data_IF_280585562907
#
_entry.id   IF_280585562907
#
_cell.length_a   1.000
_cell.length_b   1.000
_cell.length_c   1.000
_cell.angle_alpha   90.00
_cell.angle_beta   90.00
_cell.angle_gamma   90.00
#
_symmetry.space_group_name_H-M   'P 1'
#
loop_
_entity.id
_entity.type
_entity.pdbx_description
1 polymer ?
#
# COMPACT_ATOMS: atom_id res chain seq x y z
N UNK A 1 25.53 0.96 15.09
CA UNK A 1 25.32 1.21 13.49
C UNK A 1 23.51 0.96 13.85
N UNK A 2 22.43 1.75 12.86
CA UNK A 2 21.02 1.59 12.50
C UNK A 2 20.90 -0.02 12.24
N UNK A 3 20.19 -0.65 12.81
CA UNK A 3 19.58 -2.55 12.69
C UNK A 3 19.73 -2.06 11.05
N UNK A 4 19.88 -3.56 10.02
CA UNK A 4 19.32 -3.57 8.86
C UNK A 4 18.14 -3.32 8.77
N UNK A 5 17.64 -2.35 7.84
CA UNK A 5 16.06 -2.00 7.34
C UNK A 5 15.33 -3.53 7.16
N UNK A 6 14.53 -3.67 8.10
CA UNK A 6 13.65 -5.54 7.52
C UNK A 6 12.26 -4.75 7.55
N UNK A 7 11.71 -5.30 5.87
CA UNK A 7 10.57 -4.88 5.99
C UNK A 7 9.87 -6.39 5.91
N UNK A 8 8.31 -6.62 6.60
CA UNK A 8 7.50 -7.79 6.52
C UNK A 8 6.25 -7.41 6.36
N UNK A 9 5.47 -8.46 5.22
CA UNK A 9 3.95 -8.38 5.51
C UNK A 9 3.94 -9.54 6.47
N UNK A 10 2.72 -8.87 6.86
CA UNK A 10 2.22 -9.90 7.82
C UNK A 10 0.56 -9.99 7.78
N UNK A 11 0.16 -11.43 7.74
CA UNK A 11 -1.81 -11.52 7.52
C UNK A 11 -1.57 -11.93 8.63
N UNK A 12 -2.73 -11.70 9.30
CA UNK A 12 -2.88 -12.22 10.82
C UNK A 12 -4.90 -12.42 10.88
N UNK A 13 -5.03 -13.52 11.24
CA UNK A 13 -6.13 -14.08 11.17
C UNK A 13 -6.41 -14.76 12.43
N UNK A 14 -8.02 -15.19 12.70
CA UNK A 14 -8.66 -15.66 14.00
C UNK A 14 -7.82 -16.40 14.78
N UNK A 15 -7.89 -16.51 15.80
CA UNK A 15 -7.06 -17.90 16.62
C UNK A 15 -5.17 -17.55 17.40
N UNK A 16 -5.02 -16.47 16.14
CA UNK A 16 -3.80 -15.97 16.62
C UNK A 16 -3.27 -17.11 15.12
N UNK A 17 -3.77 -17.17 14.27
CA UNK A 17 -3.73 -17.43 12.72
C UNK A 17 -2.69 -16.78 12.28
N UNK A 18 -1.09 -16.86 11.85
CA UNK A 18 -0.62 -15.72 10.78
C UNK A 18 0.19 -16.28 10.16
N UNK A 19 0.92 -15.58 8.91
CA UNK A 19 1.94 -16.13 7.92
C UNK A 19 2.34 -14.41 7.96
N UNK A 20 4.03 -14.45 7.80
CA UNK A 20 4.80 -13.59 7.57
C UNK A 20 5.33 -14.59 6.24
N UNK A 21 5.99 -12.67 5.65
CA UNK A 21 6.61 -12.77 4.58
C UNK A 21 7.61 -11.61 4.77
N UNK A 22 9.60 -11.84 4.51
CA UNK A 22 9.77 -10.85 4.88
C UNK A 22 10.39 -10.35 3.73
N UNK A 23 10.31 -9.07 3.11
CA UNK A 23 10.77 -8.58 1.75
C UNK A 23 12.10 -8.40 1.68
N UNK A 24 13.09 -8.62 0.80
CA UNK A 24 14.26 -8.10 0.60
C UNK A 24 14.34 -6.86 -0.46
N UNK A 25 15.55 -6.46 -0.05
CA UNK A 25 16.18 -5.70 -1.11
C UNK A 25 15.63 -4.94 -2.62
N UNK A 26 15.32 -6.13 -3.53
CA UNK A 26 15.07 -6.66 -4.75
C UNK A 26 13.24 -7.23 -4.64
N UNK A 27 12.65 -7.52 -3.78
CA UNK A 27 11.39 -7.56 -3.32
C UNK A 27 10.56 -6.28 -3.91
N UNK A 28 9.32 -6.54 -4.11
CA UNK A 28 8.11 -5.60 -3.91
C UNK A 28 7.16 -6.48 -3.91
N UNK A 29 5.94 -5.79 -3.32
CA UNK A 29 4.95 -6.23 -2.80
C UNK A 29 3.75 -5.61 -2.60
N UNK A 30 2.64 -5.91 -3.04
CA UNK A 30 0.97 -4.69 -2.75
C UNK A 30 0.06 -5.94 -2.59
N UNK A 31 -0.31 -5.61 -1.54
CA UNK A 31 -1.68 -6.28 -0.81
C UNK A 31 -3.00 -5.18 -0.70
N UNK A 32 -3.44 -5.87 -0.59
CA UNK A 32 -5.14 -5.06 -0.92
C UNK A 32 -5.86 -5.75 0.93
N UNK A 33 -7.07 -6.15 0.54
CA UNK A 33 -8.20 -6.83 1.51
C UNK A 33 -8.26 -8.16 1.83
N UNK A 34 -8.12 -8.75 1.30
CA UNK A 34 -7.83 -10.21 1.01
C UNK A 34 -6.52 -10.84 1.82
N UNK A 35 -7.07 -12.05 2.06
CA UNK A 35 -5.42 -13.29 2.49
C UNK A 35 -5.20 -13.81 1.24
N UNK A 36 -3.76 -13.24 1.04
CA UNK A 36 -3.00 -13.72 -0.27
C UNK A 36 -1.90 -14.74 0.32
N UNK A 37 -1.73 -14.77 1.58
CA UNK A 37 -0.80 -16.74 1.78
C UNK A 37 -1.27 -17.14 3.16
N UNK A 38 -2.01 -16.39 4.03
CA UNK A 38 -2.51 -16.70 4.72
C UNK A 38 -4.12 -17.90 4.71
N UNK A 39 -3.66 -19.00 4.92
CA UNK A 39 -4.70 -20.02 3.98
C UNK A 39 -5.80 -19.93 5.37
N UNK A 40 -6.74 -19.28 5.43
CA UNK A 40 -8.22 -18.98 6.12
C UNK A 40 -9.26 -18.78 5.19
N UNK A 41 -10.24 -19.32 5.69
CA UNK A 41 -11.38 -18.86 5.11
C UNK A 41 -11.79 -17.33 5.42
N UNK A 42 -12.34 -16.85 4.25
CA UNK A 42 -12.04 -15.31 3.67
C UNK A 42 -13.43 -14.74 2.67
N UNK A 43 -14.38 -13.90 2.68
CA UNK A 43 -14.94 -13.27 2.27
C UNK A 43 -14.15 -12.63 1.66
N UNK A 44 -14.20 -13.05 -0.03
CA UNK A 44 -13.09 -11.76 -0.50
C UNK A 44 -13.74 -10.90 -1.66
N UNK A 45 -13.66 -9.58 -1.27
CA UNK A 45 -13.81 -8.49 -2.00
C UNK A 45 -13.63 -8.32 -3.42
N UNK A 46 -14.60 -7.97 -4.13
CA UNK A 46 -14.22 -7.93 -5.85
C UNK A 46 -13.69 -6.53 -5.86
N UNK A 47 -13.42 -5.74 -5.15
CA UNK A 47 -12.78 -4.43 -5.23
C UNK A 47 -11.19 -4.44 -4.48
N UNK A 48 -11.00 -5.73 -3.98
CA UNK A 48 -9.70 -5.89 -3.72
C UNK A 48 -8.90 -7.06 -4.84
N UNK A 49 -9.53 -7.96 -5.62
CA UNK A 49 -8.98 -8.82 -6.79
C UNK A 49 -8.72 -7.28 -7.84
N UNK A 50 -9.54 -6.35 -8.31
CA UNK A 50 -9.30 -5.98 -9.19
C UNK A 50 -7.96 -4.78 -8.98
N UNK A 51 -8.21 -4.10 -7.50
CA UNK A 51 -6.66 -3.30 -7.40
C UNK A 51 -5.14 -4.54 -7.16
N UNK A 52 -5.51 -5.37 -6.81
CA UNK A 52 -4.51 -6.30 -6.85
C UNK A 52 -4.46 -6.89 -8.52
N UNK A 53 -5.05 -6.97 -9.11
CA UNK A 53 -4.72 -7.17 -10.49
C UNK A 53 -4.16 -5.83 -11.50
N UNK A 54 -5.04 -5.27 -11.01
CA UNK A 54 -4.33 -3.75 -11.40
C UNK A 54 -2.79 -3.41 -10.99
N UNK A 55 -2.33 -3.28 -10.08
CA UNK A 55 -1.33 -3.31 -9.48
C UNK A 55 0.22 -4.29 -9.96
N UNK A 56 -0.36 -5.61 -9.84
CA UNK A 56 -0.14 -6.48 -10.71
C UNK A 56 0.66 -6.32 -12.30
N UNK A 57 -0.26 -5.40 -12.93
CA UNK A 57 0.30 -4.95 -14.50
C UNK A 57 1.17 -3.84 -14.58
N UNK A 58 2.18 -3.37 -13.28
CA UNK A 58 3.04 -2.76 -13.21
C UNK A 58 4.37 -3.48 -12.62
N UNK A 59 5.61 -2.69 -13.54
CA UNK A 59 6.83 -3.05 -13.19
C UNK A 59 6.95 -2.47 -11.79
N UNK A 60 7.85 -3.45 -11.03
CA UNK A 60 8.43 -3.26 -9.60
C UNK A 60 8.96 -1.73 -9.69
N UNK A 61 8.09 -0.65 -9.06
CA UNK A 61 8.45 0.50 -8.42
C UNK A 61 10.54 1.00 -8.01
N UNK A 62 10.68 1.73 -8.57
CA UNK A 62 12.51 1.88 -8.28
C UNK A 62 12.40 3.33 -7.61
N UNK A 63 11.31 4.42 -7.42
CA UNK A 63 11.59 5.57 -7.03
C UNK A 63 10.44 5.79 -6.23
N UNK A 64 10.39 6.97 -5.27
CA UNK A 64 9.03 7.44 -4.90
C UNK A 64 8.19 8.00 -5.85
N UNK A 65 8.19 8.51 -6.99
CA UNK A 65 7.37 9.23 -8.07
C UNK A 65 6.80 7.97 -8.63
N UNK A 66 7.06 6.56 -8.85
CA UNK A 66 6.62 5.38 -9.94
C UNK A 66 5.64 5.03 -8.04
N UNK A 67 6.03 5.22 -6.99
CA UNK A 67 5.80 4.26 -6.08
C UNK A 67 4.38 4.99 -6.19
N UNK A 68 4.24 6.63 -5.93
CA UNK A 68 2.56 7.20 -5.65
C UNK A 68 2.14 7.63 -7.03
N UNK A 69 2.72 6.94 -8.32
CA UNK A 69 1.73 6.60 -9.47
C UNK A 69 1.41 5.81 -9.26
N UNK A 70 1.25 4.32 -8.73
CA UNK A 70 1.07 3.10 -8.66
C UNK A 70 -0.19 3.59 -7.53
N UNK A 71 -0.30 4.16 -6.98
CA UNK A 71 -1.33 4.84 -5.75
C UNK A 71 -1.88 5.47 -5.75
N UNK A 72 -1.84 6.45 -6.84
CA UNK A 72 -2.87 7.38 -7.48
C UNK A 72 -3.27 6.84 -8.91
N UNK A 73 -3.76 5.58 -8.94
CA UNK A 73 -4.11 5.05 -9.91
C UNK A 73 -5.62 4.91 -9.96
N UNK A 74 -6.25 5.64 -11.20
CA UNK A 74 -7.75 5.77 -11.28
C UNK A 74 -7.52 4.97 -12.23
N UNK A 75 -7.07 4.06 -13.18
CA UNK A 75 -7.36 3.38 -14.30
C UNK A 75 -8.41 2.39 -14.26
N UNK A 76 -8.63 1.97 -13.26
CA UNK A 76 -9.48 0.43 -13.06
C UNK A 76 -11.16 1.35 -12.83
N UNK A 77 -12.20 1.87 -13.95
CA UNK A 77 -13.03 2.38 -13.60
C UNK A 77 -13.93 1.83 -12.59
N UNK A 78 -13.97 0.47 -12.23
CA UNK A 78 -15.30 -0.32 -11.38
C UNK A 78 -14.49 -0.64 -9.75
N UNK A 79 -13.07 -0.36 -9.85
CA UNK A 79 -12.26 -0.70 -8.53
C UNK A 79 -11.41 -0.30 -8.60
N UNK A 80 -10.65 1.53 -8.56
CA UNK A 80 -9.80 1.84 -8.83
C UNK A 80 -8.48 1.88 -7.28
N UNK A 81 -7.19 2.05 -7.61
CA UNK A 81 -6.36 2.09 -6.44
C UNK A 81 -6.57 3.28 -5.57
N UNK A 82 -6.41 4.18 -6.13
CA UNK A 82 -7.30 5.60 -5.73
C UNK A 82 -8.32 5.97 -5.67
N UNK A 83 -9.55 6.07 -4.49
CA UNK A 83 -10.33 6.32 -4.84
C UNK A 83 -11.30 7.19 -4.66
N UNK A 84 -12.07 7.83 -5.08
CA UNK A 84 -13.12 9.31 -4.95
C UNK A 84 -14.52 9.04 -5.09
N UNK A 85 -14.84 8.25 -4.73
CA UNK A 85 -16.24 7.98 -5.33
C UNK A 85 -17.09 6.75 -4.77
N UNK A 86 -18.10 6.25 -5.49
CA UNK A 86 -19.57 5.14 -5.40
C UNK A 86 -18.92 4.17 -6.28
N UNK A 87 -18.44 2.79 -5.55
CA UNK A 87 -17.58 2.02 -6.08
C UNK A 87 -18.81 0.54 -6.00
N UNK A 88 -20.01 0.94 -5.54
CA UNK A 88 -20.87 0.21 -5.19
C UNK A 88 -21.20 0.72 -3.04
N UNK A 89 -20.98 1.57 -2.91
CA UNK A 89 -20.74 2.18 -1.50
C UNK A 89 -19.74 3.17 -1.62
N UNK A 90 -19.96 4.69 -1.24
CA UNK A 90 -19.12 5.26 -1.03
C UNK A 90 -17.39 5.02 -0.19
N UNK A 91 -16.73 5.13 -0.93
CA UNK A 91 -15.42 4.93 -0.92
C UNK A 91 -14.11 5.94 -1.30
N UNK A 92 -13.76 6.81 -0.27
CA UNK A 92 -12.69 7.51 -0.71
C UNK A 92 -11.53 6.80 0.08
N UNK A 93 -10.20 7.25 -0.63
CA UNK A 93 -8.61 7.29 -0.34
C UNK A 93 -8.80 8.67 0.46
N UNK A 94 -8.23 8.93 1.81
CA UNK A 94 -8.04 9.60 2.40
C UNK A 94 -6.74 10.77 2.64
N UNK A 95 -6.06 9.47 2.59
CA UNK A 95 -4.51 10.00 2.32
C UNK A 95 -4.02 9.14 1.70
N UNK A 96 -2.54 9.35 1.46
CA UNK A 96 -1.02 8.48 1.10
C UNK A 96 -0.18 8.69 1.80
N UNK A 97 0.37 7.53 2.16
CA UNK A 97 1.49 8.01 3.25
C UNK A 97 2.64 7.03 2.30
N UNK A 98 3.83 7.99 2.25
CA UNK A 98 5.03 7.52 1.67
C UNK A 98 6.13 7.12 2.80
N UNK A 99 6.87 6.10 3.04
CA UNK A 99 7.86 5.99 4.07
C UNK A 99 8.83 5.88 3.31
N UNK A 100 10.07 7.01 3.53
CA UNK A 100 11.38 6.80 3.00
C UNK A 100 11.91 6.28 3.93
N UNK A 101 12.23 5.11 4.25
CA UNK A 101 13.23 4.08 5.49
C UNK A 101 14.90 4.48 5.45
N UNK A 102 15.10 4.67 4.39
CA UNK A 102 16.63 5.76 3.59
C UNK A 102 17.05 6.52 4.10
N UNK A 103 15.87 7.48 3.71
CA UNK A 103 15.63 9.05 3.95
C UNK A 103 15.32 9.25 5.73
N UNK A 104 15.09 8.18 6.16
CA UNK A 104 14.07 8.50 7.43
C UNK A 104 13.01 9.53 7.67
N UNK A 105 12.04 9.68 6.36
CA UNK A 105 10.89 10.21 6.59
C UNK A 105 9.29 9.62 6.22
N UNK A 106 8.53 10.35 6.89
CA UNK A 106 7.06 9.37 6.45
C UNK A 106 6.74 11.16 5.86
N UNK A 107 5.82 10.99 4.58
CA UNK A 107 5.51 12.08 3.91
C UNK A 107 3.91 11.64 3.79
N UNK A 108 3.09 12.43 4.44
CA UNK A 108 1.58 12.01 3.87
C UNK A 108 0.91 12.76 2.94
N UNK A 109 0.37 12.37 1.90
CA UNK A 109 -0.09 13.18 0.53
C UNK A 109 -1.89 13.79 1.46
N UNK A 110 -2.34 14.59 0.76
CA UNK A 110 -3.39 15.05 0.67
C UNK A 110 -4.33 14.74 -0.29
N UNK A 111 -5.09 14.05 -0.87
CA UNK A 111 -5.65 14.07 -2.37
C UNK A 111 -5.35 13.03 -3.13
N UNK A 112 -5.06 13.24 -4.12
CA UNK A 112 -4.44 12.05 -5.36
C UNK A 112 -2.86 12.56 -5.23
N UNK A 113 -2.06 11.02 -4.87
CA UNK A 113 -0.28 11.29 -4.56
C UNK A 113 0.33 11.88 -5.88
N UNK A 114 -0.85 11.35 -7.23
CA UNK A 114 -0.27 11.98 -8.64
C UNK A 114 0.18 13.46 -8.52
N UNK A 115 -1.22 14.29 -8.07
CA UNK A 115 -1.08 15.58 -8.18
C UNK A 115 -1.39 16.69 -7.17
N UNK A 116 -0.84 15.71 -5.48
CA UNK A 116 -1.64 15.88 -4.56
C UNK A 116 -0.29 16.87 -4.27
N UNK A 117 -0.86 17.70 -3.19
CA UNK A 117 0.30 19.02 -1.99
C UNK A 117 0.77 17.57 -1.16
N UNK A 118 1.96 17.41 -0.72
CA UNK A 118 2.53 17.15 0.38
C UNK A 118 1.52 17.89 1.65
N UNK A 119 1.05 17.47 2.13
CA UNK A 119 0.42 18.03 3.53
C UNK A 119 1.37 18.08 4.47
N UNK A 120 2.18 16.86 5.22
CA UNK A 120 2.92 16.70 5.90
C UNK A 120 4.28 15.82 5.67
N UNK A 121 5.37 16.40 6.45
CA UNK A 121 6.51 15.55 6.46
C UNK A 121 6.87 15.28 7.60
N UNK A 122 7.33 14.13 8.20
CA UNK A 122 7.39 13.69 9.69
C UNK A 122 9.20 12.91 9.36
N UNK A 123 9.99 13.36 10.56
CA UNK A 123 11.12 12.37 10.84
C UNK A 123 10.60 11.11 11.44
N UNK A 124 10.78 9.87 11.07
CA UNK A 124 11.02 8.48 11.47
C UNK A 124 11.58 8.50 13.16
N UNK A 125 13.18 9.28 12.82
CA UNK A 125 13.82 9.28 13.97
C UNK A 125 12.89 9.91 15.57
N UNK A 126 12.12 10.63 15.23
CA UNK A 126 11.15 11.13 16.03
C UNK A 126 9.61 10.64 16.00
N UNK A 127 9.84 9.41 15.84
CA UNK A 127 8.58 8.54 15.64
C UNK A 127 8.31 7.45 16.14
N UNK A 128 9.65 6.44 16.48
CA UNK A 128 10.11 5.60 16.47
C UNK A 128 11.24 5.46 17.29
#
# INVERSE_FOLDING_TARGET
TRPPLALWNVEVGPGGAHDTRPLGPRDWYFHANAYMRLKEDQKIDNSSLHREARAAQYDMPTNAVQVLDLLGDTADPDFPIYRTGDYGGLVYTLCTALYDLVGGTLTVYEGNPREGAVGLVLSLETLM
#
